data_IF_380365119954
#
_entry.id   IF_380365119954
#
_cell.length_a   1.000
_cell.length_b   1.000
_cell.length_c   1.000
_cell.angle_alpha   90.00
_cell.angle_beta   90.00
_cell.angle_gamma   90.00
#
_symmetry.space_group_name_H-M   'P 1'
#
loop_
_entity.id
_entity.type
_entity.pdbx_description
1 polymer ?
#
# COMPACT_ATOMS: atom_id res chain seq x y z
N UNK A 1 7.84 19.44 -15.57
CA UNK A 1 9.05 20.15 -15.24
C UNK A 1 10.41 18.82 -16.33
N UNK A 2 10.45 19.15 -17.79
CA UNK A 2 11.30 18.50 -17.87
C UNK A 2 12.89 18.63 -17.04
N UNK A 3 13.20 17.66 -16.56
CA UNK A 3 14.84 17.82 -16.51
C UNK A 3 15.68 17.45 -17.15
N UNK A 4 17.15 17.67 -16.82
CA UNK A 4 17.90 17.64 -18.32
C UNK A 4 18.71 16.64 -18.03
N UNK A 5 19.02 15.81 -17.16
CA UNK A 5 19.52 14.54 -16.63
C UNK A 5 19.37 13.67 -15.03
N UNK A 6 19.07 12.75 -14.87
CA UNK A 6 19.04 11.96 -13.46
C UNK A 6 19.88 11.11 -13.14
N UNK A 7 20.95 10.91 -13.77
CA UNK A 7 22.67 10.35 -13.62
C UNK A 7 23.32 11.70 -12.74
N UNK A 8 23.35 12.54 -13.32
CA UNK A 8 24.19 14.00 -12.74
C UNK A 8 23.51 15.05 -11.76
N UNK A 9 24.25 15.44 -10.55
CA UNK A 9 24.21 16.73 -10.48
C UNK A 9 24.25 17.73 -10.73
N UNK A 10 23.68 18.97 -10.68
CA UNK A 10 24.56 20.30 -11.27
C UNK A 10 25.70 20.81 -10.05
N UNK A 11 27.08 20.69 -10.70
CA UNK A 11 27.70 20.71 -10.10
C UNK A 11 29.42 22.08 -10.62
N UNK A 12 29.79 22.95 -9.98
CA UNK A 12 31.00 23.35 -10.71
C UNK A 12 32.26 23.27 -11.50
N UNK A 13 31.92 22.83 -12.76
CA UNK A 13 32.62 21.58 -13.12
C UNK A 13 32.65 20.53 -13.00
N UNK A 14 33.60 19.65 -13.64
CA UNK A 14 33.21 17.90 -13.14
C UNK A 14 33.41 17.40 -11.98
N UNK A 15 34.72 17.74 -11.42
CA UNK A 15 34.92 17.41 -9.77
C UNK A 15 34.62 18.60 -8.83
N UNK A 16 33.68 19.28 -9.42
CA UNK A 16 33.02 20.41 -8.40
C UNK A 16 32.05 20.65 -7.19
N UNK A 17 31.80 21.35 -6.14
CA UNK A 17 30.80 21.39 -4.81
C UNK A 17 29.35 21.35 -6.14
N UNK A 18 28.32 20.71 -5.10
CA UNK A 18 27.46 20.80 -5.80
C UNK A 18 26.65 22.01 -5.57
N UNK A 19 25.74 22.58 -6.70
CA UNK A 19 25.17 24.04 -6.74
C UNK A 19 23.64 23.58 -5.62
N UNK A 20 23.58 24.43 -4.74
CA UNK A 20 22.32 24.46 -4.51
C UNK A 20 20.99 24.96 -4.96
N UNK A 21 21.50 25.67 -6.31
CA UNK A 21 20.12 26.06 -7.24
C UNK A 21 19.50 24.52 -8.07
N UNK A 22 20.57 23.36 -8.04
CA UNK A 22 19.76 22.03 -8.12
C UNK A 22 18.69 21.86 -7.41
N UNK A 23 17.65 22.12 -7.52
CA UNK A 23 16.72 22.57 -7.60
C UNK A 23 15.75 20.52 -7.40
N UNK A 24 15.89 20.18 -8.49
CA UNK A 24 15.80 18.43 -8.94
C UNK A 24 16.44 18.00 -8.07
N UNK A 25 17.47 18.27 -7.77
CA UNK A 25 18.62 17.27 -6.56
C UNK A 25 17.92 16.95 -5.40
N UNK A 26 17.74 18.45 -4.74
CA UNK A 26 17.34 18.80 -3.72
C UNK A 26 15.54 17.91 -3.26
N UNK A 27 14.70 18.29 -4.52
CA UNK A 27 13.86 17.67 -4.24
C UNK A 27 13.67 15.91 -4.35
N UNK A 28 14.59 15.46 -5.33
CA UNK A 28 14.43 14.04 -4.92
C UNK A 28 15.14 13.99 -3.72
N UNK A 29 16.01 13.95 -2.87
CA UNK A 29 16.73 14.19 -1.67
C UNK A 29 15.52 13.83 -0.60
N UNK A 30 14.92 15.22 -0.47
CA UNK A 30 13.71 16.04 0.25
C UNK A 30 12.68 14.71 0.24
N UNK A 31 12.05 14.65 -0.50
CA UNK A 31 11.15 12.72 -0.94
C UNK A 31 11.77 11.54 -0.54
N UNK A 32 13.23 11.54 -0.60
CA UNK A 32 13.70 10.46 -0.22
C UNK A 32 13.73 10.07 1.19
N UNK A 33 14.00 11.23 1.97
CA UNK A 33 14.24 11.27 3.25
C UNK A 33 12.63 11.29 4.29
N UNK A 34 11.70 11.49 3.50
CA UNK A 34 10.33 11.48 3.51
C UNK A 34 9.41 10.27 3.54
N UNK A 35 10.41 9.21 2.97
CA UNK A 35 9.39 8.26 2.07
C UNK A 35 9.23 7.23 3.59
N UNK A 36 9.63 7.36 4.81
CA UNK A 36 9.18 6.59 5.94
C UNK A 36 8.45 6.69 6.38
N UNK A 37 7.09 6.39 6.46
CA UNK A 37 5.99 6.89 7.21
C UNK A 37 5.94 5.86 9.00
N UNK A 38 5.86 6.38 9.75
CA UNK A 38 5.84 5.25 11.52
C UNK A 38 5.12 3.88 10.72
N UNK A 39 5.40 2.79 11.42
CA UNK A 39 5.14 1.41 11.52
C UNK A 39 3.86 1.56 12.10
N UNK A 40 2.57 0.38 11.83
CA UNK A 40 1.93 -0.05 12.84
C UNK A 40 1.93 -0.49 13.68
N UNK A 41 1.59 0.09 15.32
CA UNK A 41 1.92 -0.45 16.49
C UNK A 41 1.86 -1.63 16.57
N UNK A 42 0.79 -2.22 16.03
CA UNK A 42 0.72 -4.26 15.94
C UNK A 42 0.51 -4.05 14.37
N UNK A 43 0.73 -5.27 13.58
CA UNK A 43 0.27 -5.86 12.72
C UNK A 43 1.35 -5.24 11.34
N UNK A 44 2.17 -4.42 11.67
CA UNK A 44 3.22 -3.99 11.01
C UNK A 44 3.40 -4.56 9.60
N UNK A 45 3.98 -6.02 9.84
CA UNK A 45 4.16 -6.88 8.40
C UNK A 45 2.95 -7.46 7.97
N UNK A 46 3.15 -6.83 6.93
CA UNK A 46 1.74 -8.00 6.29
C UNK A 46 2.29 -7.72 4.64
N UNK A 47 1.38 -8.56 3.87
CA UNK A 47 1.15 -8.93 2.50
C UNK A 47 -0.68 -8.49 2.04
N UNK A 48 -0.93 -8.25 1.20
CA UNK A 48 -2.36 -7.60 0.19
C UNK A 48 -2.23 -8.56 -0.51
N UNK A 49 -3.61 -8.83 -1.22
CA UNK A 49 -3.85 -8.84 -1.81
C UNK A 49 -5.46 -8.35 -2.46
N UNK A 50 -5.58 -8.11 -3.79
CA UNK A 50 -6.82 -8.03 -4.27
C UNK A 50 -7.84 -9.34 -5.00
N UNK A 51 -9.01 -9.38 -4.69
CA UNK A 51 -9.79 -10.47 -5.11
C UNK A 51 -11.23 -10.15 -5.70
N UNK A 52 -12.20 -10.75 -5.95
CA UNK A 52 -13.47 -11.00 -6.19
C UNK A 52 -14.26 -11.78 -4.90
N UNK A 53 -15.61 -11.93 -4.16
CA UNK A 53 -16.09 -12.78 -3.50
C UNK A 53 -17.07 -12.86 -3.75
N UNK A 54 -17.52 -13.87 -4.26
CA UNK A 54 -18.82 -14.44 -4.63
C UNK A 54 -20.39 -15.38 -4.23
N UNK A 55 -21.26 -14.71 -3.62
CA UNK A 55 -22.32 -15.24 -2.71
C UNK A 55 -22.58 -16.42 -3.75
N UNK A 56 -22.83 -17.67 -3.28
CA UNK A 56 -22.85 -19.11 -3.69
C UNK A 56 -24.38 -18.85 -2.98
N UNK A 57 -25.05 -19.12 -2.12
CA UNK A 57 -26.34 -19.16 -1.90
C UNK A 57 -26.63 -17.77 -1.42
N UNK A 58 -28.48 -17.33 -1.60
CA UNK A 58 -29.18 -16.38 -1.03
C UNK A 58 -29.05 -16.55 0.31
N UNK A 59 -28.87 -15.38 1.37
CA UNK A 59 -28.73 -15.38 3.07
C UNK A 59 -29.71 -14.62 3.51
N UNK A 60 -30.67 -13.80 2.39
CA UNK A 60 -31.30 -12.64 2.84
C UNK A 60 -32.45 -13.18 4.09
N UNK A 61 -32.85 -14.01 4.18
CA UNK A 61 -33.40 -14.68 5.50
C UNK A 61 -32.84 -14.20 7.21
N UNK A 62 -31.35 -14.83 6.89
CA UNK A 62 -30.78 -14.43 8.34
C UNK A 62 -29.93 -13.30 8.31
N UNK A 63 -29.60 -12.40 7.22
CA UNK A 63 -29.30 -10.98 7.36
C UNK A 63 -29.11 -10.24 6.01
N UNK A 64 -29.68 -9.13 6.40
CA UNK A 64 -29.99 -7.39 5.37
C UNK A 64 -28.88 -6.97 4.98
N UNK A 65 -27.69 -7.82 5.24
CA UNK A 65 -26.24 -6.95 4.36
C UNK A 65 -26.24 -7.30 2.68
N UNK A 66 -25.95 -5.79 2.13
CA UNK A 66 -26.55 -6.07 1.10
C UNK A 66 -25.12 -6.59 0.39
N UNK A 67 -24.56 -7.23 0.27
CA UNK A 67 -23.01 -7.94 -0.03
C UNK A 67 -23.95 -9.60 -0.14
N UNK A 68 -24.45 -9.81 0.72
CA UNK A 68 -25.27 -10.67 0.87
C UNK A 68 -26.19 -11.03 0.13
N UNK A 69 -27.15 -10.36 -0.01
CA UNK A 69 -28.43 -10.35 -0.31
C UNK A 69 -28.96 -11.34 -1.89
N UNK A 70 -27.84 -11.42 -2.44
CA UNK A 70 -28.46 -11.62 -4.21
C UNK A 70 -27.45 -13.02 -4.18
N UNK A 71 -27.37 -14.25 -4.36
CA UNK A 71 -26.57 -15.23 -4.89
C UNK A 71 -26.05 -14.86 -6.43
N UNK A 72 -24.82 -15.31 -7.08
CA UNK A 72 -24.08 -14.59 -7.77
C UNK A 72 -23.77 -13.27 -8.55
N UNK A 73 -23.83 -12.55 -7.39
CA UNK A 73 -23.21 -11.00 -6.63
C UNK A 73 -21.82 -11.04 -6.36
N UNK A 74 -21.16 -10.83 -7.60
CA UNK A 74 -19.71 -10.47 -7.01
C UNK A 74 -19.09 -8.84 -6.43
N UNK A 75 -18.52 -9.03 -5.42
CA UNK A 75 -18.02 -7.59 -4.90
C UNK A 75 -16.18 -7.90 -4.68
N UNK A 76 -15.66 -6.33 -5.31
CA UNK A 76 -14.42 -6.01 -5.40
C UNK A 76 -14.07 -6.37 -4.04
N UNK A 77 -13.02 -7.17 -3.33
CA UNK A 77 -12.14 -7.35 -1.81
C UNK A 77 -11.08 -7.22 -1.91
N UNK A 78 -10.37 -6.31 -1.02
CA UNK A 78 -9.12 -6.20 -0.87
C UNK A 78 -8.77 -6.86 0.67
N UNK A 79 -7.81 -7.78 0.59
CA UNK A 79 -7.35 -8.82 1.92
C UNK A 79 -6.45 -8.11 1.93
N UNK A 80 -5.98 -7.86 3.22
CA UNK A 80 -4.36 -7.95 4.02
C UNK A 80 -4.15 -9.22 5.16
N UNK A 81 -2.95 -10.06 4.74
CA UNK A 81 -2.66 -10.37 6.01
C UNK A 81 -1.82 -9.87 6.65
N UNK A 82 -1.78 -10.53 7.89
CA UNK A 82 -0.42 -9.92 8.83
C UNK A 82 -0.11 -10.76 10.02
N UNK A 83 1.17 -10.10 10.56
CA UNK A 83 1.27 -10.62 12.09
C UNK A 83 1.12 -10.16 12.80
N UNK A 84 1.00 -10.78 13.69
CA UNK A 84 1.47 -9.72 15.40
C UNK A 84 2.24 -9.36 16.05
N UNK A 85 3.37 -10.73 15.68
CA UNK A 85 4.84 -10.13 16.90
C UNK A 85 5.77 -10.05 15.85
N UNK A 86 5.90 -8.93 15.40
CA UNK A 86 7.26 -8.89 14.55
C UNK A 86 7.53 -7.33 13.98
N UNK A 87 8.31 -6.46 14.20
CA UNK A 87 8.65 -5.47 13.33
C UNK A 87 9.05 -5.98 11.82
N UNK A 88 9.07 -4.78 10.67
CA UNK A 88 8.90 -4.67 9.72
C UNK A 88 10.02 -5.44 8.54
N UNK A 89 10.85 -5.55 9.14
CA UNK A 89 12.10 -6.76 8.85
C UNK A 89 12.81 -8.33 9.61
N UNK A 90 11.69 -9.08 10.18
CA UNK A 90 11.83 -10.42 10.96
C UNK A 90 11.40 -11.05 10.19
N UNK A 91 11.88 -12.36 9.96
CA UNK A 91 11.42 -13.70 9.21
C UNK A 91 10.30 -14.33 9.48
N UNK A 92 9.50 -14.91 8.11
CA UNK A 92 8.23 -15.52 7.91
C UNK A 92 7.26 -16.37 8.92
N UNK A 93 6.72 -15.61 9.31
CA UNK A 93 5.45 -16.73 9.29
C UNK A 93 4.84 -16.65 10.78
N UNK A 94 3.67 -16.39 10.87
CA UNK A 94 2.27 -16.63 11.65
C UNK A 94 1.70 -15.69 11.75
N UNK A 95 0.49 -16.06 10.52
CA UNK A 95 -0.63 -15.28 9.91
C UNK A 95 -2.11 -15.40 10.80
N UNK A 96 -1.95 -14.43 11.79
CA UNK A 96 -3.49 -14.47 12.70
C UNK A 96 -3.96 -13.14 12.66
N UNK A 97 -4.05 -13.02 11.12
CA UNK A 97 -5.48 -11.58 11.46
C UNK A 97 -5.72 -11.92 9.65
N UNK A 98 -6.57 -12.10 9.02
CA UNK A 98 -7.33 -11.86 8.11
C UNK A 98 -8.06 -10.70 7.79
N UNK A 99 -7.32 -9.55 7.61
CA UNK A 99 -8.59 -8.41 7.32
C UNK A 99 -8.96 -8.45 5.60
N UNK A 100 -10.14 -8.78 5.66
CA UNK A 100 -11.08 -8.61 4.05
C UNK A 100 -11.63 -6.73 4.63
N UNK A 101 -11.42 -5.77 3.89
CA UNK A 101 -12.20 -4.94 3.40
C UNK A 101 -12.95 -5.08 2.20
N UNK A 102 -14.39 -5.64 1.93
CA UNK A 102 -15.43 -5.67 0.97
C UNK A 102 -15.76 -4.26 0.86
N UNK A 103 -15.33 -3.74 -0.32
CA UNK A 103 -15.66 -2.23 -1.16
C UNK A 103 -17.04 -2.96 -1.62
N UNK A 104 -18.12 -1.80 -1.97
CA UNK A 104 -19.54 -1.62 -2.29
C UNK A 104 -19.02 -1.46 -3.61
N UNK A 105 -19.48 -2.19 -5.42
CA UNK A 105 -19.29 -1.29 -6.42
C UNK A 105 -20.65 -0.79 -6.39
N UNK A 106 -19.68 0.89 -6.58
CA UNK A 106 -20.74 1.91 -6.51
C UNK A 106 -21.41 2.22 -5.67
N UNK A 107 -21.06 3.03 -4.59
CA UNK A 107 -21.75 4.79 -4.69
C UNK A 107 -21.13 5.66 -5.31
#
# INVERSE_FOLDING_TARGET
>A
MLTASDDHSVTVGPDGPILLQDHYLVQKMAQFNRERVPERVVHAKGGAAHGVFEVTADVTQCTKAKFLNTAGKQWPVFVRFSTVAGNLGNGVAQCLGLRTLAAAPGD
#
